data_IF_684302408652
#
_entry.id   IF_684302408652
#
_cell.length_a   1.000
_cell.length_b   1.000
_cell.length_c   1.000
_cell.angle_alpha   90.00
_cell.angle_beta   90.00
_cell.angle_gamma   90.00
#
_symmetry.space_group_name_H-M   'P 1'
#
loop_
_entity.id
_entity.type
_entity.pdbx_description
1 polymer ?
#
# COMPACT_ATOMS: atom_id res chain seq x y z
N UNK A 1 12.69 5.52 -7.59
CA UNK A 1 11.31 6.09 -7.60
C UNK A 1 11.27 6.56 -8.79
N UNK A 2 9.58 6.83 -9.37
CA UNK A 2 8.92 7.69 -11.07
C UNK A 2 9.18 9.62 -10.22
N UNK A 3 9.16 9.72 -11.51
CA UNK A 3 8.99 11.19 -11.00
C UNK A 3 7.84 12.09 -10.45
N UNK A 4 7.02 11.52 -10.45
CA UNK A 4 5.76 11.29 -9.35
C UNK A 4 5.12 10.37 -9.38
N UNK A 5 4.45 9.98 -8.16
CA UNK A 5 3.64 8.91 -7.62
C UNK A 5 2.69 9.27 -6.94
N UNK A 6 1.30 9.04 -7.73
CA UNK A 6 0.19 9.56 -6.49
C UNK A 6 -0.60 8.06 -6.31
N UNK A 7 -0.56 7.82 -4.41
CA UNK A 7 -0.79 6.99 -3.74
C UNK A 7 -2.07 7.39 -2.66
N UNK A 8 -3.50 6.68 -2.65
CA UNK A 8 -4.42 6.80 -1.77
C UNK A 8 -4.24 5.30 -1.28
N UNK A 9 -4.62 6.01 0.42
CA UNK A 9 -4.53 4.78 1.22
C UNK A 9 -6.34 4.72 1.90
N UNK A 10 -6.83 3.63 1.79
CA UNK A 10 -8.48 4.06 2.23
C UNK A 10 -9.02 2.93 3.02
N UNK A 11 -9.99 3.04 4.37
CA UNK A 11 -10.51 1.81 4.90
C UNK A 11 -11.36 2.57 5.99
N UNK A 12 -11.70 1.99 7.13
CA UNK A 12 -12.58 2.27 7.95
C UNK A 12 -11.56 2.76 9.17
N UNK A 13 -12.16 4.29 10.02
CA UNK A 13 -11.33 4.19 10.99
C UNK A 13 -10.63 3.13 12.30
N UNK A 14 -9.42 3.46 12.73
CA UNK A 14 -9.24 1.87 13.66
C UNK A 14 -8.53 1.21 12.64
N UNK A 15 -8.50 1.32 11.26
CA UNK A 15 -7.51 0.39 10.37
C UNK A 15 -6.17 0.95 10.46
N UNK A 16 -5.36 2.14 10.80
CA UNK A 16 -4.74 2.51 10.56
C UNK A 16 -4.33 3.31 9.26
N UNK A 17 -5.57 3.76 8.48
CA UNK A 17 -4.73 4.12 7.52
C UNK A 17 -4.14 5.45 7.25
N UNK A 18 -4.17 5.82 8.26
CA UNK A 18 -3.08 7.38 8.33
C UNK A 18 -1.91 7.19 8.58
N UNK A 19 -1.34 6.28 9.62
CA UNK A 19 -0.31 5.76 10.08
C UNK A 19 0.52 4.84 8.72
N UNK A 20 -0.21 3.98 7.85
CA UNK A 20 0.64 3.73 6.84
C UNK A 20 0.51 4.43 5.97
N UNK A 21 -0.28 5.60 5.60
CA UNK A 21 0.57 6.94 4.62
C UNK A 21 1.66 7.93 4.90
N UNK A 22 1.84 7.71 6.12
CA UNK A 22 2.86 8.62 6.98
C UNK A 22 3.87 7.73 6.95
N UNK A 23 4.20 6.49 7.34
CA UNK A 23 4.80 5.51 7.28
C UNK A 23 5.75 5.07 5.57
N UNK A 24 4.78 5.32 4.78
CA UNK A 24 5.08 5.44 3.66
C UNK A 24 5.49 6.92 2.89
N UNK A 25 5.16 7.94 3.12
CA UNK A 25 5.43 9.38 2.45
C UNK A 25 7.21 9.73 3.81
N UNK A 26 7.13 9.01 4.91
CA UNK A 26 8.49 9.12 5.73
C UNK A 26 9.66 7.86 5.34
N UNK A 27 9.19 7.51 4.51
CA UNK A 27 10.39 6.55 3.90
C UNK A 27 10.93 6.79 2.85
N UNK A 28 9.85 7.91 1.93
CA UNK A 28 10.49 8.12 1.22
C UNK A 28 11.22 9.67 0.88
N UNK A 29 10.49 10.78 1.87
CA UNK A 29 11.06 11.78 2.44
C UNK A 29 12.41 12.06 3.41
N UNK A 30 12.25 10.98 4.33
CA UNK A 30 13.03 10.92 5.11
C UNK A 30 14.62 9.77 4.86
N UNK A 31 14.10 8.74 4.42
CA UNK A 31 14.98 7.55 5.08
C UNK A 31 15.39 7.43 2.98
N UNK A 32 14.72 7.83 2.01
CA UNK A 32 15.52 8.09 0.95
C UNK A 32 15.63 9.08 -0.06
N UNK A 33 15.75 10.20 0.99
CA UNK A 33 16.18 11.51 0.31
C UNK A 33 15.33 12.06 -0.93
N UNK A 34 14.37 12.01 -1.23
CA UNK A 34 12.67 11.84 -1.79
C UNK A 34 11.88 13.08 -1.13
N UNK A 35 11.17 13.73 -2.04
CA UNK A 35 9.87 14.55 -1.60
C UNK A 35 8.51 13.48 -1.03
N UNK A 36 8.12 14.03 -0.18
CA UNK A 36 6.39 13.28 0.14
C UNK A 36 5.53 14.47 0.19
N UNK A 37 4.59 14.43 -0.09
CA UNK A 37 3.35 14.99 1.07
C UNK A 37 1.89 14.27 1.16
N UNK A 38 1.48 14.68 2.15
CA UNK A 38 0.33 13.70 2.69
C UNK A 38 -1.11 14.75 3.03
N UNK A 39 -1.96 14.09 2.54
CA UNK A 39 -3.25 14.84 2.84
C UNK A 39 -4.49 13.46 3.51
N UNK A 40 -5.06 13.83 4.39
CA UNK A 40 -6.24 13.46 5.12
C UNK A 40 -7.58 13.70 4.85
N UNK A 41 -8.26 12.49 4.55
CA UNK A 41 -9.71 12.58 4.83
C UNK A 41 -10.59 11.78 5.81
N UNK A 42 -11.67 12.50 6.66
CA UNK A 42 -12.34 11.45 7.41
C UNK A 42 -13.30 11.77 7.04
N UNK A 43 -14.66 10.59 7.30
CA UNK A 43 -15.88 10.69 7.35
C UNK A 43 -16.49 11.52 8.31
N UNK A 44 -17.83 11.45 8.52
CA UNK A 44 -18.10 12.44 9.97
C UNK A 44 -18.93 11.77 10.99
N UNK A 45 -18.49 10.38 10.89
CA UNK A 45 -18.64 9.45 11.81
C UNK A 45 -17.71 10.09 12.70
N UNK A 46 -17.80 10.05 14.37
CA UNK A 46 -16.34 10.13 15.73
C UNK A 46 -16.00 8.94 15.70
N UNK A 47 -16.28 8.07 15.20
CA UNK A 47 -15.50 6.79 15.38
C UNK A 47 -15.99 5.63 14.13
N UNK A 48 -14.73 4.78 13.43
CA UNK A 48 -15.13 3.59 13.09
C UNK A 48 -15.62 4.04 10.82
N UNK A 49 -15.82 5.66 10.82
CA UNK A 49 -16.20 5.74 9.56
C UNK A 49 -14.97 6.00 8.86
N UNK A 50 -15.61 6.45 7.52
CA UNK A 50 -14.50 6.33 6.34
C UNK A 50 -13.08 7.28 6.79
N UNK A 51 -12.03 6.50 5.94
CA UNK A 51 -10.69 7.19 6.54
C UNK A 51 -9.99 7.29 5.08
N UNK A 52 -9.46 7.80 4.79
CA UNK A 52 -8.35 8.05 3.55
C UNK A 52 -7.17 8.70 3.53
N UNK A 53 -5.98 8.79 3.44
CA UNK A 53 -4.93 9.28 3.21
C UNK A 53 -4.56 9.42 1.98
N UNK A 54 -4.00 10.62 1.28
CA UNK A 54 -3.56 10.36 -0.08
C UNK A 54 -2.06 11.12 0.03
N UNK A 55 -1.10 10.13 0.05
CA UNK A 55 0.42 10.55 -0.78
C UNK A 55 1.02 10.60 -1.82
N UNK A 56 1.89 11.89 -2.12
CA UNK A 56 2.55 12.27 -3.21
C UNK A 56 4.01 11.88 -3.26
N UNK A 57 4.45 10.94 -4.02
CA UNK A 57 6.02 10.87 -3.58
C UNK A 57 6.80 11.31 -5.08
N UNK A 58 7.86 12.17 -4.87
CA UNK A 58 8.75 12.51 -5.84
C UNK A 58 9.72 12.37 -5.44
N UNK A 59 10.74 12.83 -6.79
CA UNK A 59 11.84 12.90 -6.77
C UNK A 59 12.43 14.89 -7.05
N UNK A 60 11.46 15.48 -6.74
CA UNK A 60 11.50 16.96 -7.39
C UNK A 60 10.24 17.13 -6.32
N UNK A 61 10.70 18.95 -5.58
CA UNK A 61 9.45 19.43 -4.89
C UNK A 61 7.62 19.55 -5.51
N UNK A 62 6.61 18.96 -4.35
CA UNK A 62 6.09 18.68 -5.34
C UNK A 62 4.87 20.23 -4.63
N UNK A 63 4.68 20.26 -6.25
CA UNK A 63 3.70 22.32 -5.64
C UNK A 63 1.83 21.52 -5.54
N UNK A 64 1.59 20.52 -6.04
CA UNK A 64 0.12 19.94 -5.34
C UNK A 64 0.14 19.32 -4.93
N UNK A 65 -0.83 19.31 -3.71
CA UNK A 65 -1.07 18.14 -2.78
C UNK A 65 -2.26 16.94 -2.84
N UNK A 66 -2.89 17.02 -3.62
CA UNK A 66 -3.58 16.29 -3.82
C UNK A 66 -3.50 15.48 -4.95
N UNK A 67 -4.36 13.94 -4.33
CA UNK A 67 -4.49 12.86 -5.67
C UNK A 67 -5.75 12.77 -6.10
N UNK A 68 -5.82 12.79 -7.11
CA UNK A 68 -6.75 12.75 -8.54
C UNK A 68 -7.26 11.16 -9.04
N UNK A 69 -6.34 10.86 -8.97
CA UNK A 69 -6.14 9.72 -10.25
C UNK A 69 -4.97 8.86 -9.22
N UNK A 70 -4.81 7.80 -8.63
CA UNK A 70 -3.57 7.36 -8.13
C UNK A 70 -3.28 6.09 -8.79
N UNK A 71 -2.17 6.40 -9.19
CA UNK A 71 -1.01 5.23 -9.64
C UNK A 71 -0.94 3.86 -8.94
N UNK A 72 -1.40 3.90 -7.29
CA UNK A 72 -1.63 3.07 -6.77
C UNK A 72 -2.67 3.32 -5.67
N UNK A 73 -3.74 2.38 -5.34
CA UNK A 73 -4.53 2.52 -4.82
C UNK A 73 -4.42 1.26 -3.42
N UNK A 74 -4.68 1.75 -2.28
CA UNK A 74 -4.64 0.62 -1.00
C UNK A 74 -6.20 0.81 -0.88
N UNK A 75 -6.71 -0.72 -0.45
CA UNK A 75 -7.93 -0.64 0.49
C UNK A 75 -8.04 -1.50 1.33
N UNK A 76 -8.61 -1.44 2.12
CA UNK A 76 -8.61 -1.98 3.48
C UNK A 76 -10.16 -2.53 4.05
N UNK A 77 -11.09 -1.32 2.98
CA UNK A 77 -12.90 -2.03 3.25
C UNK A 77 -13.31 -1.68 1.88
N UNK A 78 -14.07 -2.47 1.76
CA UNK A 78 -15.07 -3.23 0.77
C UNK A 78 -15.84 -1.18 0.39
N UNK A 79 -16.35 -0.51 1.19
CA UNK A 79 -16.46 0.91 1.11
C UNK A 79 -15.56 1.55 0.15
N UNK A 80 -14.05 1.62 0.87
CA UNK A 80 -13.35 2.10 0.46
C UNK A 80 -12.79 1.69 -0.92
N UNK A 81 -13.44 0.15 -1.25
CA UNK A 81 -12.81 -0.53 -3.09
C UNK A 81 -14.29 0.53 -3.65
N UNK A 82 -15.55 0.23 -3.20
CA UNK A 82 -16.12 0.54 -4.36
C UNK A 82 -16.52 1.96 -4.42
N UNK A 83 -16.05 2.76 -3.46
CA UNK A 83 -15.57 4.78 -3.53
C UNK A 83 -14.63 4.78 -4.34
N UNK A 84 -13.23 4.50 -4.05
CA UNK A 84 -12.40 4.80 -5.14
C UNK A 84 -11.74 4.10 -6.63
N UNK A 85 -12.12 2.74 -6.32
CA UNK A 85 -11.26 1.78 -7.40
C UNK A 85 -11.62 2.50 -9.25
N UNK A 86 -13.27 3.02 -9.31
CA UNK A 86 -13.51 3.63 -10.61
C UNK A 86 -12.63 4.47 -10.72
N UNK A 87 -11.78 5.40 -10.08
CA UNK A 87 -10.87 6.16 -10.59
C UNK A 87 -9.56 5.96 -10.97
N UNK A 88 -9.30 4.37 -11.05
CA UNK A 88 -7.73 3.72 -11.16
C UNK A 88 -8.05 3.76 -12.89
N UNK A 89 -7.08 4.46 -13.68
CA UNK A 89 -6.67 3.98 -14.99
C UNK A 89 -6.20 2.91 -14.87
N UNK A 90 -5.71 2.61 -16.50
CA UNK A 90 -4.96 0.97 -16.91
C UNK A 90 -3.33 1.61 -16.25
N UNK A 91 -2.96 0.80 -16.17
CA UNK A 91 -1.15 0.45 -15.77
C UNK A 91 -0.80 1.13 -14.13
N UNK A 92 -2.13 1.73 -13.25
CA UNK A 92 -2.25 1.72 -12.00
C UNK A 92 -2.08 0.32 -11.29
N UNK A 93 -2.15 0.11 -9.87
CA UNK A 93 -2.39 -1.13 -8.54
C UNK A 93 -3.06 -0.93 -8.14
N UNK A 94 -3.97 -1.70 -7.90
CA UNK A 94 -4.71 -2.27 -6.67
C UNK A 94 -4.47 -3.16 -5.78
N UNK A 95 -4.28 -2.84 -4.80
CA UNK A 95 -3.86 -3.66 -3.14
C UNK A 95 -4.79 -3.78 -2.45
N UNK A 96 -5.26 -4.75 -2.02
CA UNK A 96 -6.32 -5.17 -1.00
C UNK A 96 -6.19 -5.66 -0.31
N UNK A 97 -6.94 -5.64 1.14
CA UNK A 97 -7.15 -6.00 2.40
C UNK A 97 -8.07 -7.39 1.52
N UNK A 98 -7.68 -9.00 1.23
CA UNK A 98 -8.19 -9.94 0.59
C UNK A 98 -9.37 -10.45 1.14
N UNK A 99 -9.19 -10.29 2.73
CA UNK A 99 -10.49 -10.90 3.44
C UNK A 99 -11.47 -10.00 3.43
N UNK A 100 -11.18 -9.04 3.88
CA UNK A 100 -12.56 -7.92 4.01
C UNK A 100 -12.89 -7.39 2.23
N UNK A 101 -12.19 -7.28 1.36
CA UNK A 101 -12.85 -6.53 0.12
C UNK A 101 -12.59 -7.82 -0.76
N UNK A 102 -14.01 -7.84 -1.70
CA UNK A 102 -14.89 -8.42 -2.77
C UNK A 102 -14.22 -7.62 -4.16
N UNK A 103 -13.22 -8.19 -4.86
CA UNK A 103 -12.83 -7.76 -6.00
C UNK A 103 -14.21 -8.16 -6.97
N UNK A 104 -15.71 -6.78 -7.14
CA UNK A 104 -16.17 -7.30 -8.25
C UNK A 104 -16.22 -6.88 -9.55
N UNK A 105 -15.46 -5.52 -9.46
CA UNK A 105 -15.03 -5.25 -11.03
C UNK A 105 -14.03 -4.40 -10.70
N UNK A 106 -12.47 -4.98 -11.35
CA UNK A 106 -11.74 -4.39 -11.14
C UNK A 106 -11.30 -3.70 -13.21
N UNK A 107 -11.43 -2.54 -12.93
CA UNK A 107 -10.75 -1.57 -13.94
C UNK A 107 -10.00 -2.35 -15.19
N UNK A 108 -10.19 -2.51 -17.02
CA UNK A 108 -9.26 -2.35 -17.60
C UNK A 108 -7.99 -2.27 -17.45
N UNK A 109 -7.00 -2.91 -17.56
CA UNK A 109 -5.45 -2.51 -17.38
C UNK A 109 -4.82 -2.34 -16.21
N UNK A 110 -5.59 -2.48 -14.75
CA UNK A 110 -5.27 -2.33 -13.31
C UNK A 110 -4.28 -3.59 -12.84
N UNK A 111 -3.43 -3.79 -12.20
CA UNK A 111 -3.18 -4.96 -11.79
C UNK A 111 -3.39 -4.80 -10.69
N UNK A 112 -4.06 -6.03 -9.96
CA UNK A 112 -4.68 -6.18 -8.89
C UNK A 112 -3.86 -7.33 -7.99
N UNK A 113 -3.61 -6.76 -6.76
CA UNK A 113 -2.70 -8.04 -5.62
C UNK A 113 -3.75 -7.81 -4.39
N UNK A 114 -4.00 -9.03 -4.13
CA UNK A 114 -4.57 -9.04 -2.51
C UNK A 114 -3.83 -9.66 -1.42
N UNK A 115 -3.83 -9.46 -0.14
CA UNK A 115 -3.26 -9.86 0.90
C UNK A 115 -4.14 -9.90 2.13
N UNK A 116 -3.51 -11.07 2.69
CA UNK A 116 -4.87 -11.51 4.06
C UNK A 116 -4.52 -10.99 4.86
N UNK A 117 -3.95 -9.59 5.54
CA UNK A 117 -3.42 -8.91 5.99
C UNK A 117 -4.32 -8.76 7.80
N UNK A 118 -5.70 -9.14 7.46
CA UNK A 118 -5.90 -9.31 9.18
C UNK A 118 -5.61 -10.68 9.79
N UNK A 119 -5.46 -11.80 9.03
CA UNK A 119 -5.21 -12.61 9.30
C UNK A 119 -3.39 -13.09 9.64
N UNK A 120 -2.64 -12.30 8.77
CA UNK A 120 -1.60 -12.34 9.18
C UNK A 120 -0.80 -11.71 10.62
N UNK A 121 -1.93 -10.65 10.70
CA UNK A 121 -1.89 -9.75 11.90
C UNK A 121 -2.24 -10.54 13.52
N UNK A 122 -3.28 -10.91 12.89
CA UNK A 122 -3.96 -12.24 14.43
C UNK A 122 -2.57 -13.01 14.39
N UNK A 123 -2.20 -13.75 13.73
CA UNK A 123 -0.81 -14.47 13.79
C UNK A 123 0.49 -14.23 14.37
N UNK A 124 0.39 -13.05 14.75
CA UNK A 124 1.26 -12.12 15.53
C UNK A 124 0.52 -11.59 16.64
N UNK A 125 -0.46 -11.86 17.14
CA UNK A 125 -1.15 -11.72 18.34
C UNK A 125 -2.07 -10.67 18.51
N UNK A 126 -2.30 -9.66 17.61
CA UNK A 126 -2.44 -8.29 17.63
C UNK A 126 -3.10 -7.79 15.76
N UNK A 127 -4.33 -7.99 15.63
CA UNK A 127 -4.86 -7.41 15.03
C UNK A 127 -4.72 -5.86 13.97
N UNK A 128 -4.33 -5.09 15.25
CA UNK A 128 -3.97 -3.32 15.00
C UNK A 128 -3.10 -3.33 14.02
N UNK A 129 -2.12 -4.40 13.96
CA UNK A 129 -0.64 -3.80 13.24
C UNK A 129 -1.11 -4.45 11.44
N UNK A 130 -2.33 -4.59 10.99
CA UNK A 130 -2.80 -5.30 10.10
C UNK A 130 -1.97 -4.40 8.81
N UNK A 131 -2.38 -3.05 9.23
CA UNK A 131 -1.78 -1.80 8.77
C UNK A 131 -0.49 -1.78 7.89
N UNK A 132 0.05 -2.17 9.02
CA UNK A 132 1.52 -2.42 8.48
C UNK A 132 2.56 -3.58 7.80
N UNK A 133 1.85 -4.29 8.28
CA UNK A 133 1.56 -6.01 7.13
C UNK A 133 1.03 -5.10 5.95
N UNK A 134 -0.16 -4.63 5.50
CA UNK A 134 -0.05 -3.73 3.99
C UNK A 134 0.84 -2.79 3.78
N UNK A 135 1.25 -2.18 4.66
CA UNK A 135 2.90 -1.47 4.11
C UNK A 135 3.54 -2.32 3.26
N UNK A 136 3.96 -3.35 4.08
CA UNK A 136 5.28 -3.97 3.80
C UNK A 136 4.59 -4.77 2.52
N UNK A 137 3.73 -5.13 2.13
CA UNK A 137 2.75 -5.91 1.12
C UNK A 137 2.90 -4.94 0.00
N UNK A 138 2.81 -3.52 0.34
CA UNK A 138 2.98 -2.91 -0.77
C UNK A 138 4.18 -2.26 -0.95
N UNK A 139 5.28 -2.29 -0.12
CA UNK A 139 6.69 -2.48 -0.65
C UNK A 139 7.44 -3.17 -1.75
N UNK A 140 6.94 -4.24 -1.17
CA UNK A 140 7.35 -6.07 -2.00
C UNK A 140 5.90 -5.71 -3.54
N UNK A 141 5.10 -5.32 -3.43
CA UNK A 141 4.61 -5.49 -4.72
C UNK A 141 4.40 -4.40 -5.68
N UNK A 142 5.10 -3.31 -4.96
CA UNK A 142 5.23 -2.20 -5.71
C UNK A 142 6.59 -1.86 -6.45
N UNK A 143 7.82 -2.11 -5.41
CA UNK A 143 9.03 -1.89 -5.61
C UNK A 143 9.29 0.01 -5.50
N UNK A 144 8.47 0.45 -5.25
CA UNK A 144 8.46 2.24 -5.66
C UNK A 144 9.66 2.37 -4.82
N UNK A 145 9.62 1.87 -3.45
CA UNK A 145 10.48 2.19 -2.12
C UNK A 145 11.67 1.11 -1.84
N UNK A 146 12.73 1.19 -1.15
CA UNK A 146 13.84 0.60 -0.49
C UNK A 146 13.17 0.00 0.80
N UNK A 147 13.40 -1.29 0.77
CA UNK A 147 12.44 -2.12 1.51
C UNK A 147 13.40 -1.85 3.02
N UNK A 148 14.45 -1.15 2.93
CA UNK A 148 15.40 -0.81 4.08
C UNK A 148 14.67 0.35 5.33
N UNK A 149 13.98 1.38 3.49
CA UNK A 149 13.64 2.90 3.79
C UNK A 149 11.92 2.43 4.93
N UNK A 150 11.48 1.34 3.98
CA UNK A 150 10.09 1.55 4.77
C UNK A 150 10.46 0.78 6.51
N UNK A 151 11.06 0.15 6.01
CA UNK A 151 11.60 -0.84 7.54
C UNK A 151 12.13 0.54 8.45
N UNK A 152 12.74 1.02 8.37
CA UNK A 152 13.16 2.08 9.40
C UNK A 152 12.01 3.04 9.33
N UNK A 153 11.18 3.65 8.35
CA UNK A 153 10.10 4.28 8.98
C UNK A 153 9.28 3.82 9.56
N UNK A 154 8.95 2.31 9.70
CA UNK A 154 8.00 2.05 10.40
C UNK A 154 8.43 2.04 11.76
N UNK A 155 9.41 1.59 12.20
CA UNK A 155 10.38 1.59 13.40
C UNK A 155 10.30 2.87 14.34
N UNK A 156 10.49 4.03 13.08
CA UNK A 156 10.45 5.35 13.81
C UNK A 156 9.38 6.02 13.98
N UNK A 157 7.77 5.33 13.01
CA UNK A 157 6.54 6.00 13.45
C UNK A 157 5.72 5.02 14.41
N UNK A 158 6.65 4.58 14.99
CA UNK A 158 5.84 3.58 16.10
C UNK A 158 6.62 3.91 18.19
N UNK A 159 5.56 3.83 19.12
CA UNK A 159 6.35 3.66 19.99
C UNK A 159 7.76 2.18 20.43
N UNK A 160 8.82 2.89 21.04
CA UNK A 160 9.62 1.45 21.22
C UNK A 160 8.94 0.23 22.05
N UNK A 161 7.96 0.07 22.30
CA UNK A 161 7.15 -0.81 23.15
C UNK A 161 6.77 -1.74 21.82
N UNK A 162 6.28 -1.29 20.98
CA UNK A 162 5.74 -1.37 19.76
C UNK A 162 6.53 -2.04 18.57
N UNK A 163 7.71 -1.59 18.21
CA UNK A 163 8.79 -1.42 17.53
C UNK A 163 9.13 -2.88 16.98
N UNK A 164 8.99 -4.14 17.99
CA UNK A 164 9.41 -5.33 17.26
C UNK A 164 8.28 -5.70 17.23
N UNK A 165 6.78 -5.64 17.48
CA UNK A 165 5.93 -6.33 17.06
C UNK A 165 5.45 -5.81 15.43
N UNK A 166 5.65 -4.30 15.21
CA UNK A 166 5.43 -3.71 14.13
C UNK A 166 6.74 -3.94 13.04
N UNK A 167 7.71 -4.03 13.20
CA UNK A 167 8.72 -5.05 12.63
C UNK A 167 8.61 -6.18 11.92
N UNK A 168 7.92 -7.37 12.73
CA UNK A 168 7.50 -8.71 12.44
C UNK A 168 6.00 -8.61 11.57
N UNK A 169 5.74 -7.57 11.73
CA UNK A 169 4.61 -7.29 10.46
C UNK A 169 4.67 -6.90 9.51
N UNK A 170 5.98 -6.04 9.34
CA UNK A 170 6.12 -5.56 8.12
C UNK A 170 6.86 -6.38 7.20
N UNK A 171 7.97 -7.49 7.96
CA UNK A 171 8.85 -8.61 7.28
C UNK A 171 7.58 -9.44 7.26
N UNK A 172 6.71 -9.61 7.67
CA UNK A 172 5.56 -10.46 7.04
C UNK A 172 4.74 -10.03 5.58
N UNK A 173 4.27 -9.06 5.81
CA UNK A 173 3.85 -8.20 4.53
C UNK A 173 4.73 -8.32 3.21
N UNK A 174 5.99 -8.35 3.76
CA UNK A 174 6.98 -7.91 2.67
C UNK A 174 7.32 -9.18 2.32
N UNK A 175 6.77 -10.42 2.87
CA UNK A 175 7.61 -11.63 2.58
C UNK A 175 6.47 -12.35 1.75
N UNK A 176 5.19 -11.96 2.21
CA UNK A 176 4.03 -12.55 1.37
C UNK A 176 3.98 -12.14 -0.04
N UNK A 177 4.33 -10.61 -0.12
CA UNK A 177 4.24 -9.98 -1.57
C UNK A 177 5.52 -10.23 -2.15
N UNK A 178 6.35 -10.63 -1.84
CA UNK A 178 7.74 -11.40 -2.46
C UNK A 178 7.09 -12.71 -3.21
N UNK A 179 6.60 -13.34 -2.50
CA UNK A 179 6.38 -14.64 -3.03
C UNK A 179 5.30 -14.57 -3.83
N UNK A 180 4.47 -14.02 -3.70
CA UNK A 180 3.09 -13.07 -4.84
C UNK A 180 3.81 -13.21 -5.73
N UNK A 181 4.64 -12.06 -5.75
CA UNK A 181 5.45 -11.49 -7.15
C UNK A 181 6.35 -13.05 -8.30
N UNK A 182 7.52 -13.71 -7.45
CA UNK A 182 7.86 -14.41 -8.03
C UNK A 182 6.75 -15.98 -8.68
N UNK A 183 5.67 -16.10 -8.09
CA UNK A 183 4.67 -16.93 -8.27
C UNK A 183 4.13 -16.66 -10.02
N UNK A 184 4.05 -14.94 -9.75
CA UNK A 184 3.38 -14.59 -11.13
C UNK A 184 4.43 -14.67 -12.06
N UNK A 185 5.43 -14.78 -11.93
CA UNK A 185 7.10 -14.34 -12.77
C UNK A 185 7.08 -15.72 -13.37
N UNK A 186 6.98 -17.20 -12.82
CA UNK A 186 7.25 -18.49 -12.93
C UNK A 186 6.05 -19.03 -13.67
N UNK A 187 4.89 -18.21 -13.34
CA UNK A 187 3.89 -19.19 -14.64
C UNK A 187 3.18 -18.10 -15.71
N UNK A 188 3.98 -17.36 -15.84
CA UNK A 188 3.90 -16.48 -17.48
C UNK A 188 4.93 -17.04 -18.64
N UNK A 189 4.37 -17.95 -19.30
CA UNK A 189 5.45 -18.09 -20.54
C UNK A 189 6.09 -17.52 -20.75
N UNK A 190 7.97 -17.73 -20.95
CA UNK A 190 8.90 -16.97 -21.23
C UNK A 190 8.59 -17.33 -22.89
N UNK A 191 7.73 -16.06 -23.53
CA UNK A 191 7.52 -15.87 -25.18
C UNK A 191 9.15 -15.93 -25.43
N UNK A 192 10.05 -16.28 -26.10
CA UNK A 192 11.10 -16.48 -26.45
C UNK A 192 10.66 -15.94 -27.82
N UNK A 193 11.32 -15.02 -28.02
CA UNK A 193 10.76 -14.11 -29.28
C UNK A 193 11.93 -15.27 -30.53
N UNK A 194 11.47 -16.02 -31.03
CA UNK A 194 11.91 -17.29 -32.10
C UNK A 194 10.59 -17.59 -33.43
N UNK A 195 10.07 -17.01 -33.17
CA UNK A 195 8.77 -17.39 -34.67
C UNK A 195 8.18 -15.96 -35.19
N UNK A 196 9.38 -15.22 -35.97
CA UNK A 196 8.94 -14.39 -37.00
C UNK A 196 9.61 -14.41 -38.04
N UNK A 197 9.78 -15.52 -39.01
CA UNK A 197 10.05 -15.94 -40.56
C UNK A 197 9.50 -15.77 -41.05
#
# INVERSE_FOLDING_TARGET
MQLLTEIRIAGFGGQGVILAAAVIGKAAAIFQGGYATMTQSFGPEARGGSSSAQVILSTEPILYPYVTHPDVLVVMSQEAYTRFAPQLKPGSILITERDLVRLEKVPSGVRSYGVPATRLAEELGRKVVLNIVMVGFFGAVTGLLEKEALRQAVADSVPPAMQKLNLDAFEKGFAYGSQLISEKTEGEPVMTALEAV
#
